data_IF_090009433961
#
_entry.id   IF_090009433961
#
_cell.length_a   1.000
_cell.length_b   1.000
_cell.length_c   1.000
_cell.angle_alpha   90.00
_cell.angle_beta   90.00
_cell.angle_gamma   90.00
#
_symmetry.space_group_name_H-M   'P 1'
#
loop_
_entity.id
_entity.type
_entity.pdbx_description
1 polymer ?
#
# COMPACT_ATOMS: atom_id res chain seq x y z
N UNK A 1 -28.76 12.60 36.12
CA UNK A 1 -27.14 13.34 34.98
C UNK A 1 -26.80 12.44 34.36
N UNK A 2 -26.53 13.10 33.13
CA UNK A 2 -25.61 12.43 32.13
C UNK A 2 -24.65 12.67 31.97
N UNK A 3 -23.23 11.59 32.43
CA UNK A 3 -22.34 11.65 32.13
C UNK A 3 -22.02 10.81 30.41
N UNK A 4 -22.00 11.55 29.81
CA UNK A 4 -21.22 10.82 28.16
C UNK A 4 -20.04 10.96 28.58
N UNK A 5 -19.36 10.33 28.66
CA UNK A 5 -17.85 9.88 27.80
C UNK A 5 -17.66 9.95 26.65
N UNK A 6 -17.71 10.85 25.62
CA UNK A 6 -17.37 10.78 24.42
C UNK A 6 -16.29 10.83 24.36
N UNK A 7 -15.84 9.15 24.25
CA UNK A 7 -13.95 9.04 23.83
C UNK A 7 -14.05 9.37 22.40
N UNK A 8 -12.95 10.84 22.51
CA UNK A 8 -12.65 11.04 21.45
C UNK A 8 -11.73 10.11 20.56
N UNK A 9 -12.01 10.14 19.20
CA UNK A 9 -11.25 9.91 17.99
C UNK A 9 -10.63 8.08 18.07
N UNK A 10 -11.37 6.93 18.21
CA UNK A 10 -10.60 6.01 17.72
C UNK A 10 -10.20 6.06 16.24
N UNK A 11 -8.98 6.95 16.22
CA UNK A 11 -8.43 6.28 14.84
C UNK A 11 -8.43 4.42 14.78
N UNK A 12 -8.72 4.83 13.42
CA UNK A 12 -9.09 3.25 13.16
C UNK A 12 -7.87 2.84 12.99
N UNK A 13 -7.59 2.02 14.12
CA UNK A 13 -6.17 1.22 14.33
C UNK A 13 -6.56 0.24 12.94
N UNK A 14 -5.60 0.57 11.56
CA UNK A 14 -5.79 -0.36 10.50
C UNK A 14 -5.25 -1.36 11.35
N UNK A 15 -5.95 -2.26 11.01
CA UNK A 15 -5.59 -4.12 11.16
C UNK A 15 -4.84 -4.60 10.44
N UNK A 16 -3.61 -4.10 10.26
CA UNK A 16 -2.73 -3.84 8.81
C UNK A 16 -2.14 -5.82 9.98
N UNK A 17 -2.33 -6.82 9.18
CA UNK A 17 -1.56 -8.08 9.17
C UNK A 17 -0.14 -7.97 8.32
N UNK A 18 -0.43 -7.92 7.39
CA UNK A 18 0.65 -8.32 6.49
C UNK A 18 1.22 -6.60 6.34
N UNK A 19 2.96 -6.33 6.12
CA UNK A 19 3.07 -5.35 5.03
C UNK A 19 4.16 -6.05 3.71
N UNK A 20 4.13 -4.91 2.47
CA UNK A 20 4.72 -6.33 1.44
C UNK A 20 5.05 -4.79 1.20
N UNK A 21 6.65 -4.74 1.46
CA UNK A 21 7.48 -3.41 1.34
C UNK A 21 8.35 -4.16 -0.28
N UNK A 22 8.23 -3.46 -2.02
CA UNK A 22 8.84 -3.37 -2.93
C UNK A 22 9.81 -2.88 -3.10
N UNK A 23 11.30 -3.11 -3.46
CA UNK A 23 11.81 -1.89 -3.85
C UNK A 23 12.02 -1.98 -5.15
N UNK A 24 12.09 -0.74 -5.62
CA UNK A 24 11.53 -0.65 -7.33
C UNK A 24 12.66 -0.05 -8.06
N UNK A 25 13.68 -0.04 -8.99
CA UNK A 25 14.35 0.98 -9.95
C UNK A 25 14.42 0.34 -11.45
N UNK A 26 13.68 0.97 -11.88
CA UNK A 26 13.52 0.49 -13.56
C UNK A 26 12.69 -0.67 -13.55
N UNK A 27 11.52 -0.75 -12.81
CA UNK A 27 11.03 -1.91 -12.93
C UNK A 27 9.74 -2.35 -13.97
N UNK A 28 9.54 -0.98 -14.96
CA UNK A 28 8.55 -1.22 -15.89
C UNK A 28 7.71 -2.52 -16.73
N UNK A 29 8.76 -3.46 -16.52
CA UNK A 29 8.05 -4.65 -17.45
C UNK A 29 7.47 -5.77 -16.49
N UNK A 30 7.72 -5.46 -14.95
CA UNK A 30 7.41 -6.57 -14.14
C UNK A 30 6.70 -5.80 -12.75
N UNK A 31 6.84 -4.47 -12.65
CA UNK A 31 5.60 -3.98 -11.51
C UNK A 31 4.09 -4.15 -11.66
N UNK A 32 3.75 -4.18 -12.65
CA UNK A 32 2.61 -4.32 -13.08
C UNK A 32 2.10 -5.86 -12.48
N UNK A 33 2.80 -6.91 -13.07
CA UNK A 33 2.38 -8.41 -12.59
C UNK A 33 2.74 -8.48 -11.33
N UNK A 34 3.65 -8.13 -10.48
CA UNK A 34 4.17 -8.11 -9.33
C UNK A 34 2.62 -7.21 -8.35
N UNK A 35 2.46 -6.36 -8.67
CA UNK A 35 1.37 -5.85 -8.36
C UNK A 35 -0.19 -6.23 -8.24
N UNK A 36 -0.68 -6.64 -9.24
CA UNK A 36 -1.32 -7.65 -9.91
C UNK A 36 -1.62 -8.51 -8.81
N UNK A 37 -0.43 -9.42 -9.10
CA UNK A 37 -0.48 -10.84 -7.86
C UNK A 37 -0.38 -10.78 -6.10
N UNK A 38 -0.24 -9.49 -5.92
CA UNK A 38 -0.41 -9.43 -4.48
C UNK A 38 -1.97 -8.52 -4.17
N UNK A 39 -2.24 -7.97 -5.07
CA UNK A 39 -3.74 -7.08 -4.74
C UNK A 39 -4.69 -8.83 -4.91
N UNK A 40 -4.49 -9.55 -5.99
CA UNK A 40 -5.37 -10.75 -6.01
C UNK A 40 -4.88 -11.34 -4.39
N UNK A 41 -3.93 -11.33 -3.99
CA UNK A 41 -4.06 -12.14 -2.61
C UNK A 41 -4.55 -11.73 -1.52
N UNK A 42 -4.34 -9.88 -1.68
CA UNK A 42 -4.76 -9.69 -0.39
C UNK A 42 -6.01 -9.84 -0.43
N UNK A 43 -6.77 -10.07 -1.37
CA UNK A 43 -8.82 -10.14 -1.66
C UNK A 43 -9.07 -10.66 -0.37
N UNK A 44 -8.23 -12.24 0.05
CA UNK A 44 -8.20 -13.02 0.92
C UNK A 44 -8.38 -12.21 2.34
N UNK A 45 -7.40 -11.09 2.81
CA UNK A 45 -7.26 -10.45 3.87
C UNK A 45 -7.64 -8.94 3.46
N UNK A 46 -8.87 -9.12 3.65
CA UNK A 46 -9.48 -7.32 3.02
C UNK A 46 -9.46 -7.13 4.14
N UNK A 47 -8.51 -5.93 3.67
CA UNK A 47 -8.42 -4.25 4.26
C UNK A 47 -7.21 -4.77 5.31
N UNK A 48 -6.34 -5.97 5.68
CA UNK A 48 -5.62 -6.24 6.24
C UNK A 48 -3.83 -6.22 5.92
N UNK A 49 -3.89 -5.91 4.60
CA UNK A 49 -2.79 -5.87 3.83
C UNK A 49 -2.55 -4.06 3.08
N UNK A 50 -1.34 -4.00 3.50
CA UNK A 50 -0.43 -2.75 3.12
C UNK A 50 0.41 -3.09 1.72
N UNK A 51 0.89 -1.90 1.10
CA UNK A 51 1.62 -2.29 -0.04
C UNK A 51 3.00 -1.31 0.22
N UNK A 52 3.52 -1.23 0.22
CA UNK A 52 4.40 -0.08 0.00
C UNK A 52 5.28 0.00 -0.97
N UNK A 53 5.00 0.69 -1.79
CA UNK A 53 6.45 0.75 -3.30
C UNK A 53 7.44 1.69 -2.58
N UNK A 54 8.60 1.42 -2.99
CA UNK A 54 9.52 2.37 -2.50
C UNK A 54 10.54 2.36 -4.13
N UNK A 55 10.38 3.47 -4.40
CA UNK A 55 10.69 4.33 -6.09
C UNK A 55 12.54 4.52 -5.95
N UNK A 56 13.36 4.06 -6.15
CA UNK A 56 14.48 4.40 -5.84
C UNK A 56 15.16 5.25 -7.28
N UNK A 57 14.78 6.34 -7.33
CA UNK A 57 15.11 7.52 -9.25
C UNK A 57 15.00 6.25 -10.09
N UNK A 58 14.21 5.78 -10.16
CA UNK A 58 13.84 5.61 -11.54
C UNK A 58 13.40 6.58 -12.70
N UNK A 59 13.77 5.91 -13.46
CA UNK A 59 14.33 6.91 -14.71
C UNK A 59 13.07 6.95 -16.11
N UNK A 60 12.37 5.53 -15.76
CA UNK A 60 11.57 4.49 -16.43
C UNK A 60 10.44 4.82 -16.02
N UNK A 61 9.48 4.46 -16.87
CA UNK A 61 7.91 4.40 -16.93
C UNK A 61 7.03 3.91 -15.14
N UNK A 62 8.08 3.22 -14.45
CA UNK A 62 7.84 2.06 -13.23
C UNK A 62 7.02 3.19 -12.33
N UNK A 63 7.12 4.67 -12.42
CA UNK A 63 6.27 5.37 -11.07
C UNK A 63 4.62 5.37 -11.84
N UNK A 64 4.60 5.76 -13.27
CA UNK A 64 3.49 6.16 -13.97
C UNK A 64 2.74 4.61 -13.62
N UNK A 65 3.77 3.68 -13.72
CA UNK A 65 2.60 2.63 -13.66
C UNK A 65 2.15 1.84 -12.31
N UNK A 66 2.87 2.36 -11.21
CA UNK A 66 2.39 2.22 -9.63
C UNK A 66 1.65 3.16 -9.62
N UNK A 67 1.21 4.05 -10.18
CA UNK A 67 0.50 4.95 -9.66
C UNK A 67 -1.38 4.64 -9.92
N UNK A 68 -1.66 3.59 -10.82
CA UNK A 68 -2.88 2.89 -10.94
C UNK A 68 -3.05 2.49 -9.90
N UNK A 69 -2.21 1.80 -9.22
CA UNK A 69 -2.51 1.10 -7.77
C UNK A 69 -2.75 1.73 -6.34
N UNK A 70 -3.53 1.39 -5.52
CA UNK A 70 -3.75 1.28 -4.32
C UNK A 70 -2.46 0.95 -3.40
N UNK A 71 -1.56 1.42 -3.69
CA UNK A 71 0.13 1.19 -2.65
C UNK A 71 0.21 2.63 -1.61
N UNK A 72 1.27 2.84 -0.65
CA UNK A 72 1.68 3.86 0.22
C UNK A 72 3.05 3.55 -0.89
N UNK A 73 3.63 4.95 -1.31
CA UNK A 73 4.40 4.96 -2.52
C UNK A 73 5.61 5.77 -1.56
N UNK A 74 6.51 5.58 -1.17
CA UNK A 74 8.39 5.78 -0.98
C UNK A 74 8.91 6.53 -2.17
N UNK A 75 9.26 8.01 -2.30
CA UNK A 75 10.02 8.31 -3.47
C UNK A 75 11.67 8.88 -2.91
N UNK A 76 12.64 8.10 -3.35
CA UNK A 76 13.95 8.67 -3.06
C UNK A 76 14.90 9.68 -4.94
#
# INVERSE_FOLDING_TARGET
MAETNESLGSDLQKDVKFSVIIPTHNEEKYIRKCLDSITKVSEAYKKQTEVIVVLNRCTDKTEEIEKSYKCITLKN
#
